data_IF_316829277386
#
_entry.id   IF_316829277386
#
_cell.length_a   1.000
_cell.length_b   1.000
_cell.length_c   1.000
_cell.angle_alpha   90.00
_cell.angle_beta   90.00
_cell.angle_gamma   90.00
#
_symmetry.space_group_name_H-M   'P 1'
#
loop_
_entity.id
_entity.type
_entity.pdbx_description
1 polymer ?
#
# COMPACT_ATOMS: atom_id res chain seq x y z
N UNK A 1 22.77 0.51 6.74
CA UNK A 1 20.70 0.72 7.09
C UNK A 1 20.26 1.53 8.33
N UNK A 2 21.11 2.71 8.39
CA UNK A 2 20.51 3.59 9.43
C UNK A 2 19.40 4.63 8.48
N UNK A 3 18.51 4.11 8.65
CA UNK A 3 17.34 4.98 8.68
C UNK A 3 17.57 6.80 9.71
N UNK A 4 17.39 7.79 8.53
CA UNK A 4 17.86 9.30 9.04
C UNK A 4 16.89 9.59 10.10
N UNK A 5 15.60 9.00 9.54
CA UNK A 5 14.46 9.24 10.50
C UNK A 5 13.12 8.16 10.54
N UNK A 6 12.01 8.00 11.41
CA UNK A 6 11.15 7.05 11.21
C UNK A 6 10.09 7.61 10.99
N UNK A 7 9.18 6.71 10.37
CA UNK A 7 7.96 7.51 9.84
C UNK A 7 6.59 7.46 10.76
N UNK A 8 5.82 8.74 10.68
CA UNK A 8 5.21 8.40 11.74
C UNK A 8 4.42 7.28 11.76
N UNK A 9 3.43 7.00 12.37
CA UNK A 9 2.27 6.04 12.92
C UNK A 9 1.16 6.70 12.30
N UNK A 10 0.63 6.04 11.31
CA UNK A 10 -0.96 6.87 10.35
C UNK A 10 -2.04 6.70 11.64
N UNK A 11 -2.88 7.06 11.61
CA UNK A 11 -4.16 6.97 12.32
C UNK A 11 -5.40 6.12 11.26
N UNK A 12 -4.94 6.02 9.97
CA UNK A 12 -4.57 5.23 8.66
C UNK A 12 -4.24 4.06 9.36
N UNK A 13 -3.40 3.40 9.70
CA UNK A 13 -2.77 2.32 10.17
C UNK A 13 -3.46 0.95 11.08
N UNK A 14 -4.59 1.92 11.59
CA UNK A 14 -5.70 1.42 12.38
C UNK A 14 -4.88 0.41 14.01
N UNK A 15 -4.46 1.37 14.57
CA UNK A 15 -3.35 0.85 15.67
C UNK A 15 -4.06 0.63 16.68
N UNK A 16 -3.92 -0.23 17.01
CA UNK A 16 -4.52 -0.59 18.78
C UNK A 16 -4.08 -0.51 19.77
N UNK A 17 -3.93 0.17 20.91
CA UNK A 17 -3.30 0.42 22.33
C UNK A 17 -3.24 -0.65 22.76
N UNK A 18 -2.25 -0.37 23.96
CA UNK A 18 -2.33 -1.66 24.47
C UNK A 18 -2.10 -1.28 26.09
N UNK A 19 -1.61 -1.68 26.87
CA UNK A 19 -1.82 -1.43 28.85
C UNK A 19 -0.58 -0.45 28.79
N UNK A 20 0.42 -0.54 27.54
CA UNK A 20 1.64 0.38 27.50
C UNK A 20 1.42 1.73 27.10
N UNK A 21 1.41 2.92 27.21
CA UNK A 21 1.51 3.71 26.29
C UNK A 21 2.37 4.15 25.59
N UNK A 22 3.32 3.24 24.80
CA UNK A 22 4.40 3.58 24.21
C UNK A 22 4.13 2.41 23.09
N UNK A 23 3.40 1.22 23.89
CA UNK A 23 3.01 0.08 22.41
C UNK A 23 1.53 -0.11 22.08
N UNK A 24 1.60 0.24 20.55
CA UNK A 24 0.47 0.20 19.70
C UNK A 24 0.83 -0.99 19.07
N UNK A 25 -0.08 -2.13 18.85
CA UNK A 25 -0.60 -3.36 17.79
C UNK A 25 -1.13 -2.45 16.40
N UNK A 26 -0.35 -2.44 15.26
CA UNK A 26 -1.43 -2.03 14.02
C UNK A 26 -2.23 -3.54 14.10
N UNK A 27 -3.20 -3.21 13.39
CA UNK A 27 -4.37 -4.14 12.64
C UNK A 27 -3.84 -4.23 11.38
N UNK A 28 -3.43 -6.05 11.72
CA UNK A 28 -3.35 -6.51 10.34
C UNK A 28 -4.28 -6.68 9.15
N UNK A 29 -3.71 -5.87 7.57
CA UNK A 29 -4.69 -5.85 6.59
C UNK A 29 -4.99 -7.14 6.09
N UNK A 30 -6.36 -7.70 5.84
CA UNK A 30 -6.76 -8.91 5.40
C UNK A 30 -7.13 -8.67 4.03
N UNK A 31 -5.64 -8.62 3.31
CA UNK A 31 -5.46 -8.92 1.78
C UNK A 31 -5.35 -10.31 1.70
N UNK A 32 -6.15 -10.78 0.68
CA UNK A 32 -6.07 -12.27 0.06
C UNK A 32 -4.76 -12.47 -0.47
N UNK A 33 -3.69 -13.18 -0.04
CA UNK A 33 -2.81 -13.31 -0.88
C UNK A 33 -2.70 -13.32 -2.60
N UNK A 34 -3.48 -14.69 -2.92
CA UNK A 34 -3.73 -14.92 -3.89
C UNK A 34 -4.55 -13.82 -5.11
N UNK A 35 -5.27 -13.34 -4.75
CA UNK A 35 -5.84 -11.87 -5.33
C UNK A 35 -4.90 -10.53 -5.75
N UNK A 36 -4.35 -10.43 -5.09
CA UNK A 36 -2.52 -8.87 -5.01
C UNK A 36 -1.76 -10.29 -6.05
N UNK A 37 -1.45 -11.66 -5.62
CA UNK A 37 -0.16 -11.56 -6.84
C UNK A 37 -1.56 -11.69 -8.21
N UNK A 38 -2.41 -12.33 -8.61
CA UNK A 38 -3.23 -12.01 -9.98
C UNK A 38 -3.11 -10.66 -10.10
N UNK A 39 -3.14 -9.31 -9.30
CA UNK A 39 -3.13 -7.80 -9.74
C UNK A 39 -1.41 -7.20 -9.73
N UNK A 40 -0.85 -8.20 -9.23
CA UNK A 40 0.47 -7.62 -9.72
C UNK A 40 1.17 -8.26 -10.82
N UNK A 41 0.59 -9.57 -11.52
CA UNK A 41 0.68 -10.38 -12.67
C UNK A 41 -0.29 -9.58 -13.82
N UNK A 42 -0.94 -8.88 -13.72
CA UNK A 42 -1.97 -7.97 -14.24
C UNK A 42 -1.26 -6.66 -14.44
N UNK A 43 -0.49 -6.66 -13.63
CA UNK A 43 0.15 -4.76 -13.77
C UNK A 43 1.36 -5.29 -14.38
N UNK A 44 2.27 -6.11 -14.31
CA UNK A 44 3.36 -6.78 -15.46
C UNK A 44 3.05 -6.59 -16.88
N UNK A 45 1.92 -7.09 -17.09
CA UNK A 45 1.49 -7.06 -18.55
C UNK A 45 1.37 -6.10 -19.14
N UNK A 46 0.58 -4.86 -17.76
CA UNK A 46 0.33 -4.11 -18.46
C UNK A 46 1.44 -3.11 -18.60
N UNK A 47 2.17 -2.88 -17.86
CA UNK A 47 3.61 -2.64 -17.97
C UNK A 47 4.52 -2.80 -19.20
N UNK A 48 4.07 -3.56 -19.95
CA UNK A 48 4.78 -3.87 -21.38
C UNK A 48 3.92 -2.80 -22.29
N UNK A 49 2.93 -2.27 -22.07
CA UNK A 49 1.66 -1.65 -23.55
C UNK A 49 2.15 0.07 -23.23
N UNK A 50 1.14 1.38 -23.43
CA UNK A 50 1.37 2.44 -23.30
C UNK A 50 0.79 3.06 -21.92
N UNK A 51 1.57 3.78 -21.28
CA UNK A 51 1.53 4.59 -20.29
C UNK A 51 0.35 4.91 -19.29
N UNK A 52 -0.45 5.16 -20.35
CA UNK A 52 -1.89 6.25 -19.73
C UNK A 52 -2.28 4.87 -19.10
N UNK A 53 -2.54 3.48 -19.44
CA UNK A 53 -3.40 2.38 -18.92
C UNK A 53 -2.70 2.09 -17.59
N UNK A 54 -1.36 2.18 -17.57
CA UNK A 54 -0.93 1.64 -16.66
C UNK A 54 -0.76 2.80 -15.17
N UNK A 55 -1.23 4.02 -15.40
CA UNK A 55 -2.11 4.83 -14.50
C UNK A 55 -3.18 4.72 -14.29
N UNK A 56 -4.24 4.39 -14.64
CA UNK A 56 -5.51 4.01 -14.91
C UNK A 56 -5.10 2.54 -13.49
N UNK A 57 -4.68 1.45 -14.12
CA UNK A 57 -4.32 0.44 -13.28
C UNK A 57 -4.01 0.42 -12.43
N UNK A 58 -2.96 1.56 -11.56
CA UNK A 58 -2.42 1.94 -10.56
C UNK A 58 -3.42 2.56 -9.71
N UNK A 59 -4.50 3.53 -10.46
CA UNK A 59 -5.05 4.06 -9.37
C UNK A 59 -6.58 3.20 -9.15
N UNK A 60 -6.89 2.24 -10.25
CA UNK A 60 -7.59 0.50 -9.29
C UNK A 60 -7.18 0.44 -8.35
N UNK A 61 -6.06 -0.01 -8.12
CA UNK A 61 -5.33 -0.87 -7.59
C UNK A 61 -4.69 -0.14 -5.94
N UNK A 62 -4.25 1.07 -6.31
CA UNK A 62 -3.94 1.91 -4.76
C UNK A 62 -4.87 3.14 -5.08
N UNK A 63 -6.22 3.19 -4.26
CA UNK A 63 -7.58 4.10 -4.80
C UNK A 63 -6.84 5.79 -4.29
N UNK A 64 -5.88 5.61 -3.62
CA UNK A 64 -5.15 6.74 -2.85
C UNK A 64 -4.04 7.06 -3.88
N UNK A 65 -3.77 6.45 -4.93
CA UNK A 65 -2.51 7.13 -6.04
C UNK A 65 -2.70 8.21 -6.06
N UNK A 66 -2.15 9.57 -6.14
CA UNK A 66 -2.52 10.98 -7.09
C UNK A 66 -1.28 11.06 -7.59
N UNK A 67 -2.13 10.69 -9.13
CA UNK A 67 -0.42 11.63 -10.40
C UNK A 67 -0.41 13.00 -10.33
N UNK A 68 0.73 13.81 -9.20
CA UNK A 68 0.69 14.69 -9.40
C UNK A 68 1.77 15.36 -10.90
N UNK A 69 0.79 15.76 -11.45
CA UNK A 69 1.29 16.57 -12.79
C UNK A 69 1.94 17.56 -12.86
#
# INVERSE_FOLDING_TARGET
GEKLYEELLLEEEGLTATRHEKIFIGKPTSIDLHELKKELETLKFITVGTGENLIKFVQHLVPNYRCVI
#
